data_IF_108750051554
#
_entry.id   IF_108750051554
#
_cell.length_a   1.000
_cell.length_b   1.000
_cell.length_c   1.000
_cell.angle_alpha   90.00
_cell.angle_beta   90.00
_cell.angle_gamma   90.00
#
_symmetry.space_group_name_H-M   'P 1'
#
loop_
_entity.id
_entity.type
_entity.pdbx_description
1 polymer ?
#
# COMPACT_ATOMS: atom_id res chain seq x y z
N UNK A 1 14.09 -9.11 -43.11
CA UNK A 1 13.45 -9.64 -41.65
C UNK A 1 13.85 -9.50 -40.53
N UNK A 2 14.99 -10.50 -40.13
CA UNK A 2 15.77 -10.62 -38.91
C UNK A 2 15.88 -9.17 -38.24
N UNK A 3 16.79 -7.93 -38.77
CA UNK A 3 16.67 -6.57 -38.48
C UNK A 3 15.79 -6.09 -37.91
N UNK A 4 14.31 -6.03 -38.04
CA UNK A 4 13.39 -5.33 -37.83
C UNK A 4 12.94 -6.55 -35.96
N UNK A 5 13.05 -7.41 -36.35
CA UNK A 5 13.18 -8.51 -34.78
C UNK A 5 13.75 -8.18 -33.89
N UNK A 6 14.93 -7.90 -34.41
CA UNK A 6 16.07 -7.80 -33.12
C UNK A 6 16.09 -6.26 -32.62
N UNK A 7 15.86 -4.97 -33.59
CA UNK A 7 15.23 -4.10 -33.00
C UNK A 7 14.25 -4.32 -31.99
N UNK A 8 13.00 -4.90 -32.74
CA UNK A 8 11.82 -5.22 -31.20
C UNK A 8 12.22 -5.55 -30.20
N UNK A 9 13.00 -6.48 -30.13
CA UNK A 9 13.82 -7.57 -29.31
C UNK A 9 13.85 -6.88 -28.30
N UNK A 10 15.22 -5.85 -28.69
CA UNK A 10 16.15 -4.84 -28.08
C UNK A 10 15.18 -4.04 -27.17
N UNK A 11 13.92 -3.46 -28.02
CA UNK A 11 13.14 -2.46 -27.61
C UNK A 11 12.19 -2.73 -26.11
N UNK A 12 11.54 -3.94 -26.21
CA UNK A 12 10.48 -4.98 -25.40
C UNK A 12 11.36 -4.87 -24.16
N UNK A 13 12.87 -5.37 -24.26
CA UNK A 13 14.08 -5.82 -23.40
C UNK A 13 13.96 -4.75 -22.23
N UNK A 14 14.54 -3.58 -23.04
CA UNK A 14 14.58 -2.02 -22.48
C UNK A 14 13.27 -1.84 -21.91
N UNK A 15 12.27 -1.80 -22.29
CA UNK A 15 10.95 -1.48 -21.87
C UNK A 15 10.79 -2.50 -20.21
N UNK A 16 10.93 -3.47 -20.80
CA UNK A 16 11.06 -4.57 -19.22
C UNK A 16 11.71 -4.56 -18.07
N UNK A 17 13.01 -3.84 -18.26
CA UNK A 17 13.69 -3.49 -17.19
C UNK A 17 13.39 -1.85 -17.09
N UNK A 18 12.86 -0.79 -17.60
CA UNK A 18 12.60 0.15 -17.49
C UNK A 18 10.69 -0.41 -16.16
N UNK A 19 10.02 -0.88 -16.71
CA UNK A 19 8.69 -1.62 -16.02
C UNK A 19 9.57 -2.07 -14.95
N UNK A 20 10.46 -2.98 -14.62
CA UNK A 20 11.28 -3.39 -13.31
C UNK A 20 11.37 -2.94 -12.14
N UNK A 21 12.21 -1.40 -12.80
CA UNK A 21 12.66 -0.75 -11.79
C UNK A 21 11.45 0.25 -11.09
N UNK A 22 10.55 0.83 -11.99
CA UNK A 22 9.53 1.38 -11.78
C UNK A 22 8.70 0.74 -11.02
N UNK A 23 8.53 -0.63 -10.82
CA UNK A 23 7.22 -1.48 -10.22
C UNK A 23 8.19 -1.52 -8.53
N UNK A 24 9.72 -1.69 -9.11
CA UNK A 24 10.59 -1.79 -7.88
C UNK A 24 10.81 -0.36 -6.80
N UNK A 25 10.64 0.62 -7.44
CA UNK A 25 10.40 1.92 -7.13
C UNK A 25 9.03 2.59 -6.45
N UNK A 26 8.36 2.25 -6.91
CA UNK A 26 6.82 2.19 -6.61
C UNK A 26 6.37 1.14 -5.36
N UNK A 27 6.97 0.61 -5.33
CA UNK A 27 7.36 -0.62 -4.00
C UNK A 27 7.93 -0.44 -2.54
N UNK A 28 8.99 0.64 -2.57
CA UNK A 28 9.52 1.09 -1.52
C UNK A 28 8.86 1.30 -0.68
N UNK A 29 7.62 1.98 -1.10
CA UNK A 29 6.30 2.42 0.60
C UNK A 29 5.57 1.33 0.61
N UNK A 30 5.95 0.08 0.73
CA UNK A 30 4.98 -1.01 1.01
C UNK A 30 5.07 -1.04 2.85
N UNK A 31 3.52 0.22 3.02
CA UNK A 31 3.58 -0.09 4.04
C UNK A 31 2.31 -0.60 4.01
N UNK A 32 1.79 -1.51 5.15
CA UNK A 32 0.57 -2.13 5.04
C UNK A 32 -0.05 -1.71 6.21
N UNK A 33 -1.29 -1.36 6.28
CA UNK A 33 -2.80 -1.33 7.45
C UNK A 33 -2.95 -2.44 8.52
N UNK A 34 -2.74 -2.69 9.70
CA UNK A 34 -3.29 -3.45 10.19
C UNK A 34 -4.17 -2.76 11.54
N UNK A 35 -5.65 -3.45 11.69
CA UNK A 35 -6.29 -2.40 12.86
C UNK A 35 -7.38 -3.22 13.71
N UNK A 36 -7.88 -2.92 14.50
CA UNK A 36 -9.15 -3.54 15.53
C UNK A 36 -9.98 -2.37 15.37
N UNK A 37 -10.97 -2.96 15.55
CA UNK A 37 -12.31 -2.02 15.69
C UNK A 37 -13.20 -2.98 16.97
N UNK A 38 -13.16 -2.32 17.85
CA UNK A 38 -14.31 -2.77 19.12
C UNK A 38 -15.38 -2.06 19.58
N UNK A 39 -16.66 -2.13 18.68
CA UNK A 39 -17.60 -1.98 18.89
C UNK A 39 -18.51 -2.24 20.10
N UNK A 40 -18.88 -0.95 20.85
CA UNK A 40 -19.81 -1.08 21.40
C UNK A 40 -20.83 -0.46 22.12
N UNK A 41 -22.10 -0.47 22.60
CA UNK A 41 -23.31 -0.11 22.77
C UNK A 41 -23.29 1.59 22.53
N UNK A 42 -22.30 2.25 23.10
CA UNK A 42 -22.02 3.87 23.21
C UNK A 42 -20.84 4.45 22.73
N UNK A 43 -19.71 3.73 22.16
CA UNK A 43 -19.04 3.97 21.26
C UNK A 43 -17.70 3.01 20.28
N UNK A 44 -17.34 3.49 19.38
CA UNK A 44 -16.63 2.87 18.16
C UNK A 44 -14.93 3.46 19.10
N UNK A 45 -14.14 2.35 19.56
CA UNK A 45 -12.24 1.84 19.67
C UNK A 45 -11.91 1.93 17.84
N UNK A 46 -11.29 1.91 17.83
CA UNK A 46 -10.26 2.48 16.65
C UNK A 46 -8.62 2.26 17.46
N UNK A 47 -8.04 0.96 16.80
CA UNK A 47 -6.97 1.14 16.61
C UNK A 47 -5.87 0.84 15.10
N UNK A 48 -5.58 1.87 14.81
CA UNK A 48 -5.06 1.47 13.73
C UNK A 48 -2.93 1.18 13.75
N UNK A 49 -1.90 0.33 13.24
CA UNK A 49 -0.87 0.16 12.83
C UNK A 49 -0.97 0.26 11.89
N UNK A 50 -0.08 1.36 11.47
CA UNK A 50 0.27 1.71 10.10
C UNK A 50 2.22 1.07 10.20
N UNK A 51 2.04 0.31 8.72
CA UNK A 51 3.60 -0.02 9.19
C UNK A 51 4.41 0.55 7.86
N UNK A 52 5.41 0.74 8.13
CA UNK A 52 6.36 0.83 6.67
C UNK A 52 8.05 1.26 6.85
N UNK A 53 7.91 -0.42 6.41
CA UNK A 53 9.28 -0.94 6.79
C UNK A 53 9.27 -1.20 7.76
N UNK A 54 10.53 -0.66 8.72
CA UNK A 54 10.87 -0.88 9.93
C UNK A 54 10.04 -0.12 11.19
N UNK A 55 9.39 1.34 10.44
CA UNK A 55 8.28 1.94 11.10
C UNK A 55 7.02 1.66 11.43
N UNK A 56 7.08 1.94 12.85
CA UNK A 56 5.19 1.21 12.96
C UNK A 56 4.72 3.26 13.44
N UNK A 57 3.55 2.92 13.19
CA UNK A 57 2.83 4.75 13.86
C UNK A 57 1.77 3.60 14.05
N UNK A 58 1.53 3.75 15.28
CA UNK A 58 0.14 3.98 16.32
C UNK A 58 -0.83 4.28 16.72
N UNK A 59 -2.24 4.44 15.72
CA UNK A 59 -3.18 5.69 15.78
C UNK A 59 -4.33 5.01 16.82
N UNK A 60 -4.94 5.93 17.91
CA UNK A 60 -5.89 5.07 18.60
C UNK A 60 -7.28 6.01 18.84
N UNK A 61 -8.34 5.95 18.38
CA UNK A 61 -9.33 6.69 18.58
C UNK A 61 -10.87 6.26 19.22
N UNK A 62 -11.41 7.00 19.56
CA UNK A 62 -12.54 6.65 20.66
C UNK A 62 -13.55 7.45 20.04
N UNK A 63 -14.72 6.95 19.36
CA UNK A 63 -15.89 7.89 18.45
C UNK A 63 -16.69 7.48 19.17
N UNK A 64 -17.54 8.78 20.04
CA UNK A 64 -18.79 8.14 20.52
C UNK A 64 -19.63 8.17 19.92
N UNK A 65 -21.06 7.09 20.41
CA UNK A 65 -22.36 7.30 19.08
C UNK A 65 -22.94 8.66 19.81
N UNK A 66 -23.72 9.12 18.81
CA UNK A 66 -24.86 10.20 19.45
C UNK A 66 -25.94 9.08 19.74
N UNK A 67 -26.02 8.99 21.39
CA UNK A 67 -26.93 8.80 21.69
C UNK A 67 -28.73 9.14 21.65
N UNK A 68 -29.03 9.06 20.97
CA UNK A 68 -30.49 9.90 20.65
C UNK A 68 -31.45 9.37 21.67
N UNK A 69 -31.13 9.72 23.30
CA UNK A 69 -32.60 9.75 23.84
C UNK A 69 -33.21 10.19 23.37
#
# INVERSE_FOLDING_TARGET
MWRLRQRYCRLLHAARIIQGYWRWHNCHTRGFFQGNYQLTACQLRLQLDIFLGSQVCRVTDCIPFPIKN
#
